data_IF_612578570146
#
_entry.id   IF_612578570146
#
_cell.length_a   1.000
_cell.length_b   1.000
_cell.length_c   1.000
_cell.angle_alpha   90.00
_cell.angle_beta   90.00
_cell.angle_gamma   90.00
#
_symmetry.space_group_name_H-M   'P 1'
#
loop_
_entity.id
_entity.type
_entity.pdbx_description
1 polymer ?
#
# COMPACT_ATOMS: atom_id res chain seq x y z
N UNK A 1 -59.87 -49.49 -31.10
CA UNK A 1 -61.53 -49.30 -30.52
C UNK A 1 -61.00 -48.93 -29.36
N UNK A 2 -62.01 -47.55 -28.76
CA UNK A 2 -61.78 -46.57 -27.52
C UNK A 2 -61.84 -47.75 -26.30
N UNK A 3 -62.15 -47.38 -24.78
CA UNK A 3 -62.44 -46.43 -23.99
C UNK A 3 -61.63 -46.36 -22.74
N UNK A 4 -61.54 -45.14 -22.00
CA UNK A 4 -61.70 -44.78 -20.69
C UNK A 4 -62.02 -45.78 -19.59
N UNK A 5 -61.90 -46.38 -18.55
CA UNK A 5 -62.62 -46.92 -17.20
C UNK A 5 -61.32 -46.68 -15.96
N UNK A 6 -62.27 -45.47 -14.77
CA UNK A 6 -61.92 -45.82 -13.45
C UNK A 6 -60.44 -45.37 -12.63
N UNK A 7 -60.08 -44.49 -11.69
CA UNK A 7 -60.40 -44.63 -10.56
C UNK A 7 -60.18 -46.21 -9.89
N UNK A 8 -59.37 -45.71 -8.45
CA UNK A 8 -59.20 -44.87 -7.40
C UNK A 8 -58.67 -45.72 -6.77
N UNK A 9 -57.29 -45.09 -5.79
CA UNK A 9 -57.17 -45.57 -4.37
C UNK A 9 -55.79 -45.25 -3.68
N UNK A 10 -55.68 -44.08 -3.31
CA UNK A 10 -54.96 -43.38 -2.21
C UNK A 10 -54.42 -44.41 -0.83
N UNK A 11 -53.45 -44.04 -0.24
CA UNK A 11 -53.01 -44.19 1.02
C UNK A 11 -52.28 -45.36 1.43
N UNK A 12 -50.78 -45.46 1.80
CA UNK A 12 -50.04 -45.29 2.93
C UNK A 12 -48.60 -45.59 2.78
N UNK A 13 -47.67 -44.80 3.43
CA UNK A 13 -47.09 -44.40 4.77
C UNK A 13 -45.55 -44.17 4.45
N UNK A 14 -44.89 -42.90 4.81
CA UNK A 14 -44.04 -42.91 5.36
C UNK A 14 -42.73 -43.71 4.87
N UNK A 15 -40.89 -43.31 4.61
CA UNK A 15 -40.62 -42.42 5.96
C UNK A 15 -39.32 -41.85 4.90
N UNK A 16 -39.39 -40.58 5.59
CA UNK A 16 -38.04 -39.90 4.91
C UNK A 16 -36.37 -40.26 6.07
N UNK A 17 -35.53 -39.88 4.67
CA UNK A 17 -34.09 -40.33 5.33
C UNK A 17 -33.23 -38.71 4.65
N UNK A 18 -33.40 -38.19 5.72
CA UNK A 18 -32.65 -36.25 5.88
C UNK A 18 -31.11 -36.98 5.04
N UNK A 19 -30.58 -36.40 4.38
CA UNK A 19 -29.41 -36.05 3.73
C UNK A 19 -28.73 -34.91 4.48
N UNK A 20 -27.53 -35.20 5.34
CA UNK A 20 -26.79 -34.63 5.93
C UNK A 20 -25.87 -34.44 5.25
N UNK A 21 -25.57 -33.06 4.69
CA UNK A 21 -24.55 -32.24 3.83
C UNK A 21 -23.55 -31.91 4.86
N UNK A 22 -22.69 -32.76 4.77
CA UNK A 22 -21.27 -32.14 5.50
C UNK A 22 -20.46 -30.84 4.75
N UNK A 23 -21.04 -29.26 4.75
CA UNK A 23 -20.23 -28.65 4.40
C UNK A 23 -18.71 -28.64 4.83
N UNK A 24 -17.75 -29.18 4.59
CA UNK A 24 -16.26 -29.13 4.78
C UNK A 24 -16.29 -27.43 4.84
N UNK A 25 -15.88 -26.32 5.44
CA UNK A 25 -15.60 -24.82 5.83
C UNK A 25 -14.31 -24.93 5.14
N UNK A 26 -13.95 -24.40 3.80
CA UNK A 26 -12.88 -24.25 3.20
C UNK A 26 -12.34 -22.86 3.93
N UNK A 27 -11.29 -22.60 5.18
CA UNK A 27 -11.20 -21.57 5.72
C UNK A 27 -9.87 -21.77 5.82
N UNK A 28 -8.68 -22.28 5.03
CA UNK A 28 -7.50 -22.09 5.05
C UNK A 28 -7.39 -20.62 4.90
N UNK A 29 -7.38 -20.22 6.48
CA UNK A 29 -6.30 -18.54 6.75
C UNK A 29 -5.01 -18.67 6.89
N UNK A 30 -4.35 -18.89 5.56
CA UNK A 30 -3.49 -18.50 5.43
C UNK A 30 -2.52 -17.29 5.93
N UNK A 31 -2.23 -17.30 7.02
CA UNK A 31 -1.51 -16.16 7.63
C UNK A 31 -0.11 -15.47 6.24
N UNK A 32 -1.03 -14.65 5.47
CA UNK A 32 0.26 -14.17 4.58
C UNK A 32 0.70 -12.51 5.17
N UNK A 33 1.75 -13.34 5.93
CA UNK A 33 2.01 -12.34 7.33
C UNK A 33 3.01 -11.52 6.17
N UNK A 34 3.16 -11.55 4.89
CA UNK A 34 4.47 -10.80 4.45
C UNK A 34 4.37 -9.01 4.36
N UNK A 35 5.17 -8.97 5.58
CA UNK A 35 6.23 -7.63 5.59
C UNK A 35 6.63 -6.98 4.10
N UNK A 36 5.70 -6.28 3.22
CA UNK A 36 6.03 -5.49 2.53
C UNK A 36 7.31 -4.55 3.09
N UNK A 37 8.24 -4.97 2.92
CA UNK A 37 9.71 -4.21 2.75
C UNK A 37 9.73 -3.53 1.33
N UNK A 38 9.31 -1.95 1.87
CA UNK A 38 9.47 -1.39 0.69
C UNK A 38 10.64 -0.98 -0.36
N UNK A 39 10.58 -1.94 -1.17
CA UNK A 39 11.21 -1.94 -2.39
C UNK A 39 11.56 -0.56 -2.67
N UNK A 40 12.97 -0.06 -2.05
CA UNK A 40 13.44 1.31 -2.50
C UNK A 40 14.36 1.46 -3.25
N UNK A 41 13.64 1.68 -5.09
CA UNK A 41 14.45 2.32 -5.94
C UNK A 41 15.13 2.97 -5.98
N UNK A 42 16.67 2.39 -4.82
CA UNK A 42 17.83 3.61 -5.18
C UNK A 42 18.41 3.68 -6.76
N UNK A 43 18.45 5.29 -6.84
CA UNK A 43 19.36 5.33 -7.65
C UNK A 43 20.73 5.46 -8.05
N UNK A 44 21.62 4.66 -8.86
CA UNK A 44 23.17 4.41 -8.84
C UNK A 44 24.22 5.68 -10.01
N UNK A 45 24.99 5.71 -9.00
CA UNK A 45 26.16 6.76 -10.15
C UNK A 45 27.12 5.88 -10.34
N UNK A 46 27.96 6.40 -11.31
CA UNK A 46 29.09 6.13 -11.79
C UNK A 46 30.03 6.71 -10.58
N UNK A 47 31.22 5.70 -9.92
CA UNK A 47 32.23 6.12 -9.35
C UNK A 47 33.10 7.18 -9.50
N UNK A 48 33.49 6.89 -11.01
CA UNK A 48 34.34 8.05 -11.72
C UNK A 48 33.78 9.25 -12.08
N UNK A 49 32.74 9.18 -13.00
CA UNK A 49 32.12 10.51 -13.59
C UNK A 49 30.67 11.30 -13.16
N UNK A 50 30.44 10.46 -11.57
CA UNK A 50 28.98 10.29 -11.05
C UNK A 50 27.75 10.63 -11.84
N UNK A 51 28.26 9.98 -12.98
CA UNK A 51 27.29 9.97 -14.21
C UNK A 51 26.16 8.88 -13.73
N UNK A 52 24.46 8.93 -14.32
CA UNK A 52 23.65 8.04 -13.39
C UNK A 52 23.51 6.72 -14.29
N UNK A 53 23.42 5.69 -13.73
CA UNK A 53 24.13 4.05 -14.39
C UNK A 53 22.26 4.18 -14.97
N UNK A 54 22.74 3.18 -16.03
CA UNK A 54 21.23 2.62 -16.64
C UNK A 54 20.83 1.22 -16.34
N UNK A 55 20.25 0.51 -16.77
CA UNK A 55 20.18 -0.99 -16.73
C UNK A 55 20.79 -1.31 -18.17
N UNK A 56 20.74 -2.35 -18.20
CA UNK A 56 21.58 -3.28 -19.23
C UNK A 56 21.81 -4.76 -18.80
N UNK A 57 21.25 -5.36 -20.21
CA UNK A 57 20.75 -6.92 -19.59
C UNK A 57 22.16 -7.49 -20.23
N UNK A 58 22.82 -8.61 -19.91
CA UNK A 58 23.45 -9.53 -19.86
C UNK A 58 23.10 -10.48 -20.49
N UNK A 59 23.08 -10.74 -21.73
CA UNK A 59 22.33 -11.91 -22.47
C UNK A 59 23.12 -13.59 -22.41
N UNK A 60 23.93 -13.31 -21.96
CA UNK A 60 24.96 -14.99 -21.47
C UNK A 60 24.41 -15.49 -20.28
N UNK A 61 24.54 -14.50 -19.37
CA UNK A 61 24.27 -14.80 -18.05
C UNK A 61 22.79 -14.80 -17.72
N UNK A 62 21.74 -13.77 -18.21
CA UNK A 62 20.78 -13.74 -17.90
C UNK A 62 20.84 -12.58 -16.96
N UNK A 63 21.49 -11.93 -16.56
CA UNK A 63 21.36 -11.18 -15.19
C UNK A 63 21.02 -9.60 -15.53
N UNK A 64 20.38 -8.65 -14.69
CA UNK A 64 20.37 -7.48 -15.14
C UNK A 64 21.86 -6.84 -14.67
N UNK A 65 22.73 -6.04 -15.35
CA UNK A 65 23.09 -4.97 -15.27
C UNK A 65 23.24 -3.38 -14.91
N UNK A 66 24.50 -2.56 -14.70
CA UNK A 66 24.18 -1.74 -14.13
C UNK A 66 25.28 -0.84 -15.61
N UNK A 67 25.64 0.06 -16.12
CA UNK A 67 26.28 0.42 -16.98
C UNK A 67 26.45 2.08 -17.13
N UNK A 68 27.84 2.77 -17.10
CA UNK A 68 27.71 4.16 -17.60
C UNK A 68 27.60 4.34 -18.70
N UNK A 69 26.65 4.86 -19.31
CA UNK A 69 27.25 5.88 -20.84
C UNK A 69 27.96 6.54 -21.06
N UNK A 70 29.12 7.18 -20.29
CA UNK A 70 30.19 7.67 -20.55
C UNK A 70 31.76 6.79 -20.79
N UNK A 71 31.72 5.76 -19.58
CA UNK A 71 33.00 5.04 -19.45
C UNK A 71 32.65 3.43 -19.45
N UNK A 72 33.41 2.79 -19.56
CA UNK A 72 33.34 1.42 -19.18
C UNK A 72 32.69 0.54 -18.23
N UNK A 73 32.36 1.89 -17.08
CA UNK A 73 32.30 0.77 -15.83
C UNK A 73 30.53 0.20 -15.66
N UNK A 74 30.43 -0.85 -15.37
CA UNK A 74 29.14 -1.61 -15.30
C UNK A 74 29.02 -2.41 -13.77
N UNK A 75 28.38 -2.84 -13.59
CA UNK A 75 28.23 -3.04 -11.97
C UNK A 75 27.01 -3.98 -12.15
N UNK A 76 26.57 -5.42 -11.24
CA UNK A 76 25.45 -6.20 -11.41
C UNK A 76 24.47 -5.80 -10.61
N UNK A 77 23.40 -5.97 -10.68
CA UNK A 77 22.23 -5.51 -9.98
C UNK A 77 21.89 -6.79 -8.70
N UNK A 78 22.14 -5.78 -7.20
CA UNK A 78 21.99 -6.52 -6.43
C UNK A 78 20.52 -6.69 -6.05
N UNK A 79 20.23 -8.22 -5.21
CA UNK A 79 18.93 -8.39 -4.76
C UNK A 79 17.64 -8.06 -5.14
N UNK A 80 17.21 -7.73 -6.25
CA UNK A 80 16.29 -7.39 -6.98
C UNK A 80 16.21 -6.82 -8.00
N UNK A 81 15.56 -6.89 -9.11
CA UNK A 81 15.52 -7.26 -10.80
C UNK A 81 14.46 -5.98 -11.16
N UNK A 82 14.12 -5.23 -10.03
CA UNK A 82 13.36 -3.76 -10.51
C UNK A 82 13.97 -2.76 -10.55
N UNK A 83 13.71 -2.44 -12.31
CA UNK A 83 14.54 -1.19 -12.64
C UNK A 83 13.13 0.08 -12.77
N UNK A 84 11.85 -0.19 -12.89
CA UNK A 84 10.76 0.85 -12.86
C UNK A 84 9.83 0.10 -11.68
N UNK A 85 9.32 1.56 -11.02
CA UNK A 85 7.87 1.59 -10.30
C UNK A 85 7.12 2.99 -11.10
N UNK A 86 5.72 2.71 -10.88
CA UNK A 86 4.97 3.58 -10.83
C UNK A 86 3.59 3.33 -9.93
N UNK A 87 3.95 4.21 -8.58
CA UNK A 87 2.94 4.48 -8.34
C UNK A 87 2.25 5.27 -7.82
N UNK A 88 0.67 4.81 -8.99
CA UNK A 88 -0.31 6.17 -9.33
C UNK A 88 -0.89 6.74 -7.84
N UNK A 89 -1.34 6.00 -6.86
CA UNK A 89 -1.87 6.58 -5.56
C UNK A 89 -0.46 6.39 -4.57
N UNK A 90 -0.41 7.67 -4.01
CA UNK A 90 0.09 8.17 -2.89
C UNK A 90 -0.13 7.79 -1.40
N UNK A 91 -0.08 6.86 -0.75
CA UNK A 91 -0.50 6.94 0.81
C UNK A 91 -0.39 8.37 1.43
N UNK A 92 -1.64 8.36 2.70
CA UNK A 92 -1.22 9.59 3.49
C UNK A 92 -0.33 9.29 4.15
N UNK A 93 0.50 8.10 4.33
CA UNK A 93 1.89 8.26 5.46
C UNK A 93 2.89 9.09 4.90
N UNK A 94 2.97 8.15 3.17
CA UNK A 94 4.25 9.72 2.87
C UNK A 94 3.96 11.00 3.07
N UNK A 95 2.93 11.85 2.93
CA UNK A 95 2.89 12.83 3.11
C UNK A 95 3.34 13.75 4.14
N UNK A 96 3.34 13.12 5.40
CA UNK A 96 4.06 13.53 6.67
C UNK A 96 5.38 13.61 6.57
N UNK A 97 6.33 12.96 5.82
CA UNK A 97 7.53 13.02 5.61
C UNK A 97 7.69 13.96 4.32
N UNK A 98 7.03 14.64 3.98
CA UNK A 98 7.06 16.24 2.53
C UNK A 98 7.13 16.86 3.84
N UNK A 99 6.22 17.17 5.13
CA UNK A 99 6.13 18.38 5.34
C UNK A 99 7.20 18.95 6.29
N UNK A 100 7.90 20.03 6.42
CA UNK A 100 9.27 20.84 6.68
C UNK A 100 9.52 20.37 8.01
N UNK A 101 10.24 20.35 8.78
CA UNK A 101 10.61 20.51 10.81
C UNK A 101 10.32 21.74 10.85
N UNK A 102 10.81 23.02 10.53
CA UNK A 102 10.46 24.27 10.47
C UNK A 102 8.95 25.08 10.03
N UNK A 103 7.98 24.21 9.90
CA UNK A 103 6.72 24.63 9.59
C UNK A 103 5.99 25.42 10.72
N UNK A 104 6.16 24.83 11.68
CA UNK A 104 5.49 25.27 13.07
C UNK A 104 6.13 26.62 13.40
N UNK A 105 6.89 27.28 13.11
CA UNK A 105 8.04 28.78 13.11
C UNK A 105 7.02 29.38 12.22
N UNK A 106 6.07 29.16 10.78
CA UNK A 106 5.77 29.83 10.00
C UNK A 106 4.39 30.71 10.60
N UNK A 107 4.32 32.45 10.86
CA UNK A 107 3.30 32.62 11.66
C UNK A 107 2.20 32.71 10.59
N UNK A 108 2.08 32.72 9.02
CA UNK A 108 0.59 32.86 8.87
C UNK A 108 0.04 31.19 8.48
N UNK A 109 0.81 29.94 9.07
CA UNK A 109 -0.25 29.10 9.52
C UNK A 109 -1.34 29.34 10.50
N UNK A 110 -2.45 28.20 10.32
CA UNK A 110 -3.41 28.41 11.61
C UNK A 110 -3.12 27.25 13.02
N UNK A 111 -3.59 27.80 13.93
CA UNK A 111 -2.88 27.38 14.88
C UNK A 111 -3.84 27.02 15.50
N UNK A 112 -4.32 25.68 16.61
CA UNK A 112 -4.76 25.12 17.13
C UNK A 112 -4.58 24.52 18.53
N UNK A 113 -4.93 25.13 19.50
CA UNK A 113 -4.69 25.25 21.08
C UNK A 113 -5.13 23.93 21.58
N UNK A 114 -6.35 23.42 20.64
CA UNK A 114 -7.04 22.10 21.73
C UNK A 114 -6.04 20.78 21.10
N UNK A 115 -4.92 20.94 20.35
CA UNK A 115 -4.56 20.00 19.40
C UNK A 115 -3.46 18.99 20.29
N UNK A 116 -3.70 18.29 21.20
CA UNK A 116 -3.18 17.60 22.31
C UNK A 116 -1.91 16.09 21.19
N UNK A 117 -0.86 16.53 21.32
CA UNK A 117 0.26 16.21 20.82
C UNK A 117 0.46 14.91 21.77
N UNK A 118 0.57 13.14 21.22
CA UNK A 118 0.78 11.75 21.76
C UNK A 118 2.35 11.86 22.55
N UNK A 119 3.04 13.01 21.62
CA UNK A 119 4.54 12.13 21.53
C UNK A 119 4.42 13.55 23.10
N UNK A 120 4.35 14.47 23.07
CA UNK A 120 5.15 15.48 24.21
C UNK A 120 3.59 16.10 25.44
N UNK A 121 2.39 15.58 25.06
CA UNK A 121 1.51 15.89 25.27
C UNK A 121 1.04 17.19 25.26
N UNK A 122 2.08 18.25 24.51
CA UNK A 122 1.56 19.80 24.19
C UNK A 122 0.37 19.96 23.77
N UNK A 123 -0.23 20.91 23.80
CA UNK A 123 -1.55 21.17 22.69
C UNK A 123 -1.92 22.20 22.15
N UNK A 124 -0.71 22.59 21.54
CA UNK A 124 -0.72 24.04 20.46
C UNK A 124 0.15 23.12 19.44
N UNK A 125 -0.95 23.12 18.54
CA UNK A 125 -0.30 22.58 16.47
C UNK A 125 -0.60 23.47 15.77
N UNK A 126 0.03 23.73 14.87
CA UNK A 126 0.19 24.16 13.46
C UNK A 126 -0.87 23.25 12.52
N UNK A 127 -1.66 23.77 11.65
CA UNK A 127 -2.50 23.17 10.85
C UNK A 127 -3.05 23.24 9.25
N UNK A 128 -2.63 22.40 8.33
CA UNK A 128 -3.42 23.06 7.04
C UNK A 128 -3.76 21.59 6.26
N UNK A 129 -4.35 21.60 5.38
CA UNK A 129 -5.43 21.20 4.59
C UNK A 129 -3.96 20.28 3.37
N UNK A 130 -4.29 18.80 3.41
CA UNK A 130 -2.92 18.31 2.73
C UNK A 130 -3.13 18.60 1.24
N UNK A 131 -2.13 18.57 0.02
CA UNK A 131 -2.02 19.30 -1.13
C UNK A 131 -2.42 18.01 -1.96
N UNK A 132 -2.90 16.75 -1.56
CA UNK A 132 -2.94 15.75 -2.37
C UNK A 132 -3.84 15.74 -3.87
N UNK A 133 -3.50 15.24 -4.44
CA UNK A 133 -4.29 16.03 -5.69
C UNK A 133 -5.52 14.85 -5.83
N UNK A 134 -5.94 14.01 -4.82
CA UNK A 134 -6.93 13.38 -4.70
C UNK A 134 -7.88 13.89 -4.53
N UNK A 135 -9.11 14.45 -4.71
CA UNK A 135 -9.96 15.64 -5.15
C UNK A 135 -11.31 15.32 -3.64
N UNK A 136 -10.64 13.85 -2.75
CA UNK A 136 -12.07 13.48 -1.74
C UNK A 136 -11.55 13.69 -0.44
N UNK A 137 -10.76 13.95 -0.36
CA UNK A 137 -9.83 14.30 1.15
C UNK A 137 -9.83 15.31 1.93
N UNK A 138 -10.46 16.16 2.30
CA UNK A 138 -9.97 16.87 3.45
C UNK A 138 -9.41 16.87 5.02
N UNK A 139 -8.46 15.90 4.78
CA UNK A 139 -7.50 15.44 5.58
C UNK A 139 -6.52 17.24 6.07
N UNK A 140 -6.66 16.69 7.39
CA UNK A 140 -5.56 17.67 7.95
C UNK A 140 -4.86 17.27 8.36
N UNK A 141 -3.54 17.88 8.34
CA UNK A 141 -2.04 17.95 8.62
C UNK A 141 -1.97 18.54 9.57
N UNK A 142 -1.34 17.95 11.21
CA UNK A 142 -0.99 18.71 12.35
C UNK A 142 0.44 18.48 12.84
N UNK A 143 1.22 19.49 13.06
CA UNK A 143 2.51 19.58 13.96
C UNK A 143 2.49 20.33 14.91
N UNK A 144 2.84 19.41 15.72
CA UNK A 144 3.19 20.26 17.69
C UNK A 144 4.25 21.25 17.10
N UNK A 145 4.02 21.97 17.90
CA UNK A 145 4.73 23.63 17.88
C UNK A 145 5.97 23.62 18.67
N UNK A 146 5.99 22.22 19.44
CA UNK A 146 6.69 22.34 20.59
C UNK A 146 7.79 20.79 20.24
N UNK A 147 7.52 19.95 19.92
CA UNK A 147 8.41 19.05 19.40
C UNK A 147 8.55 17.87 17.69
N UNK A 148 7.63 19.03 17.02
CA UNK A 148 7.87 18.39 15.78
C UNK A 148 6.64 17.88 15.33
N UNK A 149 6.34 16.60 16.25
CA UNK A 149 5.91 15.39 15.81
C UNK A 149 4.44 15.72 14.72
N UNK A 150 4.10 14.92 13.89
CA UNK A 150 3.28 15.02 12.82
C UNK A 150 2.23 14.08 12.74
N UNK A 151 1.04 14.79 12.64
CA UNK A 151 -0.41 13.40 12.62
C UNK A 151 -1.40 13.78 11.81
N UNK A 152 -2.02 13.62 11.45
CA UNK A 152 -3.27 13.18 10.45
C UNK A 152 -4.27 13.29 11.12
N UNK A 153 -5.56 13.89 11.06
CA UNK A 153 -6.32 13.99 12.01
C UNK A 153 -7.73 13.36 10.85
#
# INVERSE_FOLDING_TARGET
>A
MADLFGEEDDQQDMEEEEEDDEEEDILDMGEDEGVHQQDVLLMRFCPHDSSMLYPKEDKRNKSLLYACRLCRYTEPSPNQPLVYRNEKKKEIGNILHTVPSAISDDPTLARSQKANCANCGHNEAVFFQSDVAQQDSLALIFVCCNCDHKWVN
#
